data_IF_158922296521
#
_entry.id   IF_158922296521
#
_cell.length_a   1.000
_cell.length_b   1.000
_cell.length_c   1.000
_cell.angle_alpha   90.00
_cell.angle_beta   90.00
_cell.angle_gamma   90.00
#
_symmetry.space_group_name_H-M   'P 1'
#
loop_
_entity.id
_entity.type
_entity.pdbx_description
1 polymer ?
#
# COMPACT_ATOMS: atom_id res chain seq x y z
N UNK A 1 22.26 9.60 -14.45
CA UNK A 1 20.94 9.92 -13.71
C UNK A 1 20.09 10.73 -13.63
N UNK A 2 20.00 11.43 -14.32
CA UNK A 2 18.80 11.95 -14.93
C UNK A 2 17.32 11.15 -15.28
N UNK A 3 17.69 9.94 -16.29
CA UNK A 3 16.90 9.19 -16.57
C UNK A 3 16.26 8.26 -15.12
N UNK A 4 16.90 8.18 -14.12
CA UNK A 4 16.19 7.55 -13.01
C UNK A 4 15.74 8.39 -12.41
N UNK A 5 16.03 9.86 -12.08
CA UNK A 5 15.20 10.68 -11.43
C UNK A 5 13.98 10.88 -12.24
N UNK A 6 13.87 10.84 -13.53
CA UNK A 6 12.67 10.95 -14.53
C UNK A 6 11.64 9.92 -14.33
N UNK A 7 11.98 8.75 -14.14
CA UNK A 7 11.33 7.45 -13.74
C UNK A 7 10.78 7.33 -12.50
N UNK A 8 11.85 7.84 -11.62
CA UNK A 8 11.13 7.74 -9.88
C UNK A 8 10.23 8.89 -10.10
N UNK A 9 10.18 10.09 -10.34
CA UNK A 9 9.28 11.11 -10.32
C UNK A 9 7.97 10.61 -11.57
N UNK A 10 7.95 10.18 -12.10
CA UNK A 10 6.78 9.36 -12.86
C UNK A 10 6.03 8.16 -12.20
N UNK A 11 6.98 7.01 -11.37
CA UNK A 11 6.56 6.27 -10.45
C UNK A 11 6.05 6.76 -9.43
N UNK A 12 6.38 7.73 -8.63
CA UNK A 12 6.24 8.11 -7.54
C UNK A 12 4.83 9.05 -7.95
N UNK A 13 4.28 9.95 -8.66
CA UNK A 13 2.91 10.65 -9.14
C UNK A 13 1.85 9.03 -9.58
N UNK A 14 2.70 8.33 -10.09
CA UNK A 14 1.91 6.89 -10.59
C UNK A 14 1.14 6.40 -9.37
N UNK A 15 2.36 6.22 -8.25
CA UNK A 15 1.56 5.30 -6.79
C UNK A 15 0.57 6.18 -5.94
N UNK A 16 1.03 7.77 -5.81
CA UNK A 16 0.16 8.44 -5.24
C UNK A 16 -1.24 8.53 -5.80
N UNK A 17 -1.48 8.30 -7.27
CA UNK A 17 -2.80 8.47 -8.11
C UNK A 17 -3.21 6.86 -7.52
N UNK A 18 -2.59 6.20 -7.36
CA UNK A 18 -3.28 4.56 -6.89
C UNK A 18 -3.42 4.70 -5.93
N UNK A 19 -2.72 4.89 -4.58
CA UNK A 19 -3.29 5.41 -3.42
C UNK A 19 -4.12 5.97 -3.11
N UNK A 20 -4.23 7.13 -3.77
CA UNK A 20 -5.35 8.04 -3.54
C UNK A 20 -6.96 6.91 -4.02
N UNK A 21 -6.72 6.54 -5.31
CA UNK A 21 -7.77 5.93 -5.58
C UNK A 21 -8.44 4.43 -4.65
N UNK A 22 -7.24 4.12 -4.31
CA UNK A 22 -7.76 2.83 -3.13
C UNK A 22 -7.89 3.43 -1.70
N UNK A 23 -6.85 4.47 -0.97
CA UNK A 23 -7.72 5.28 0.30
C UNK A 23 -9.18 5.31 0.27
N UNK A 24 -9.43 6.21 -1.38
CA UNK A 24 -11.02 6.89 -1.39
C UNK A 24 -12.17 5.41 -1.52
N UNK A 25 -11.62 4.72 -2.12
CA UNK A 25 -12.25 3.26 -2.11
C UNK A 25 -12.76 2.53 -1.01
N UNK A 26 -11.84 2.45 -0.24
CA UNK A 26 -11.90 2.29 1.47
C UNK A 26 -12.92 3.00 2.15
N UNK A 27 -12.34 4.44 2.02
CA UNK A 27 -12.98 5.27 2.58
C UNK A 27 -15.30 5.64 2.06
N UNK A 28 -15.41 5.34 0.68
CA UNK A 28 -16.39 5.15 0.16
C UNK A 28 -16.78 3.95 0.86
N UNK A 29 -16.56 2.78 0.65
CA UNK A 29 -16.71 1.92 0.82
C UNK A 29 -16.88 1.45 2.62
N UNK A 30 -16.14 2.09 3.02
CA UNK A 30 -16.81 2.29 5.11
C UNK A 30 -17.96 3.03 5.72
N UNK A 31 -18.01 4.55 4.22
CA UNK A 31 -19.52 5.22 4.70
C UNK A 31 -20.24 4.30 4.21
N UNK A 32 -20.72 3.96 2.95
CA UNK A 32 -21.47 3.20 2.32
C UNK A 32 -22.30 1.61 3.05
N UNK A 33 -20.76 1.27 4.03
CA UNK A 33 -21.48 0.17 4.74
C UNK A 33 -21.68 0.50 5.71
N UNK A 34 -21.45 1.78 6.49
CA UNK A 34 -21.86 2.23 7.67
C UNK A 34 -22.95 3.34 7.90
N UNK A 35 -23.20 3.81 6.52
CA UNK A 35 -24.84 4.38 6.30
C UNK A 35 -25.40 3.90 5.63
N UNK A 36 -25.54 3.34 4.54
CA UNK A 36 -26.35 3.11 3.51
C UNK A 36 -26.15 3.68 2.44
N UNK A 37 -25.35 5.23 2.57
CA UNK A 37 -25.34 6.03 1.36
C UNK A 37 -24.57 5.11 0.61
N UNK A 38 -25.16 5.05 -0.70
CA UNK A 38 -24.53 4.69 -2.21
C UNK A 38 -24.26 3.08 -2.03
N UNK A 39 -24.84 2.33 -1.19
CA UNK A 39 -24.92 0.74 -0.32
C UNK A 39 -25.82 0.70 -1.56
N UNK A 40 -25.80 -0.35 -2.73
CA UNK A 40 -26.98 -1.55 -3.21
C UNK A 40 -26.76 -2.66 -2.82
N UNK A 41 -28.22 -3.14 -2.01
CA UNK A 41 -28.08 -4.71 -2.06
C UNK A 41 -28.98 -5.52 -3.22
N UNK A 42 -27.89 -6.80 -3.41
CA UNK A 42 -28.13 -6.81 -5.05
C UNK A 42 -28.52 -8.81 -4.19
N UNK A 43 -29.26 -9.74 -4.89
CA UNK A 43 -29.47 -11.09 -5.04
C UNK A 43 -29.84 -11.45 -3.38
N UNK A 44 -31.12 -10.77 -3.09
CA UNK A 44 -31.61 -11.08 -2.02
C UNK A 44 -31.00 -10.59 -0.68
N UNK A 45 -30.13 -9.46 -1.09
CA UNK A 45 -28.88 -9.54 0.45
C UNK A 45 -28.03 -9.97 0.40
N UNK A 46 -27.64 -11.43 -0.31
CA UNK A 46 -26.43 -11.81 0.15
C UNK A 46 -25.55 -11.11 -0.42
N UNK A 47 -25.59 -10.22 -1.13
CA UNK A 47 -24.34 -9.47 -1.75
C UNK A 47 -24.88 -7.96 -1.79
N UNK A 48 -23.49 -7.09 -1.78
CA UNK A 48 -23.87 -5.68 -2.03
C UNK A 48 -23.28 -5.20 -3.25
N UNK A 49 -23.48 -4.42 -3.79
CA UNK A 49 -22.45 -3.23 -4.27
C UNK A 49 -22.64 -1.64 -3.67
N UNK A 50 -21.56 -1.13 -3.98
CA UNK A 50 -21.16 0.45 -4.16
C UNK A 50 -21.29 1.31 -4.88
N UNK A 51 -21.74 2.51 -4.86
CA UNK A 51 -22.64 2.56 -6.28
C UNK A 51 -21.21 4.11 -6.05
N UNK A 52 -20.80 4.62 -7.15
CA UNK A 52 -20.49 6.31 -6.99
C UNK A 52 -21.08 7.17 -7.00
N UNK A 53 -20.44 8.21 -5.86
CA UNK A 53 -21.16 9.29 -5.23
C UNK A 53 -21.93 9.94 -5.95
N UNK A 54 -22.97 9.70 -5.73
CA UNK A 54 -24.28 10.85 -6.52
C UNK A 54 -24.43 10.03 -7.77
N UNK A 55 -24.09 8.80 -7.97
CA UNK A 55 -24.98 8.69 -9.37
C UNK A 55 -25.46 6.93 -8.35
N UNK A 56 -25.75 6.09 -10.05
CA UNK A 56 -26.33 5.04 -9.68
C UNK A 56 -25.27 3.53 -10.30
N UNK A 57 -24.07 4.24 -11.14
CA UNK A 57 -23.06 3.19 -11.77
C UNK A 57 -22.07 2.08 -10.14
N UNK A 58 -22.52 1.18 -10.37
CA UNK A 58 -21.64 0.59 -9.28
C UNK A 58 -20.69 0.60 -9.74
N UNK A 59 -19.52 0.27 -8.91
CA UNK A 59 -17.73 0.40 -8.96
C UNK A 59 -17.16 -0.75 -8.13
N UNK A 60 -17.90 -0.97 -7.25
CA UNK A 60 -17.47 -1.96 -6.16
C UNK A 60 -18.34 -3.47 -5.96
N UNK A 61 -18.31 -4.53 -5.72
CA UNK A 61 -19.35 -5.28 -5.39
C UNK A 61 -18.56 -6.39 -4.50
N UNK A 62 -19.57 -6.53 -3.23
CA UNK A 62 -18.89 -7.55 -2.64
C UNK A 62 -20.43 -8.78 -1.87
N UNK A 63 -19.89 -9.71 -1.39
CA UNK A 63 -20.85 -10.53 -0.32
C UNK A 63 -20.69 -9.98 1.35
N UNK A 64 -22.31 -9.91 1.07
CA UNK A 64 -23.07 -9.74 2.77
C UNK A 64 -22.42 -10.47 3.65
N UNK A 65 -21.19 -10.86 4.00
CA UNK A 65 -21.00 -11.38 4.97
C UNK A 65 -19.50 -10.73 5.84
N UNK A 66 -19.67 -10.46 7.09
CA UNK A 66 -18.95 -9.51 8.22
C UNK A 66 -17.64 -10.31 7.68
N UNK A 67 -17.44 -11.73 7.77
CA UNK A 67 -15.92 -11.92 7.46
C UNK A 67 -15.11 -11.66 6.21
N UNK A 68 -16.12 -11.73 5.20
CA UNK A 68 -15.91 -11.08 3.79
C UNK A 68 -15.57 -9.85 3.56
N UNK A 69 -16.46 -8.88 4.27
CA UNK A 69 -16.17 -7.38 4.65
C UNK A 69 -15.36 -7.41 4.99
N UNK A 70 -14.60 -7.39 6.09
CA UNK A 70 -13.62 -7.18 7.15
C UNK A 70 -12.66 -7.17 6.38
N UNK A 71 -12.31 -9.01 5.95
CA UNK A 71 -10.61 -9.89 5.57
C UNK A 71 -10.43 -9.52 4.34
N UNK A 72 -11.58 -9.97 3.33
CA UNK A 72 -11.47 -10.24 1.65
C UNK A 72 -11.77 -8.58 1.00
N UNK A 73 -12.56 -7.64 1.35
CA UNK A 73 -12.89 -6.79 0.99
C UNK A 73 -11.83 -5.55 1.59
N UNK A 74 -12.56 -4.87 2.80
CA UNK A 74 -12.04 -3.65 3.32
C UNK A 74 -10.63 -3.43 3.66
N UNK A 75 -10.16 -4.62 4.04
CA UNK A 75 -8.40 -4.73 4.77
C UNK A 75 -7.55 -4.65 3.54
N UNK A 76 -8.11 -6.15 2.33
CA UNK A 76 -6.93 -5.30 1.44
C UNK A 76 -7.08 -4.02 0.66
N UNK A 77 -8.31 -3.48 0.06
CA UNK A 77 -8.01 -2.03 -0.50
C UNK A 77 -7.77 -0.96 0.28
N UNK A 78 -7.66 -1.01 1.45
CA UNK A 78 -7.03 -0.45 2.31
C UNK A 78 -5.53 -0.30 2.62
N UNK A 79 -5.35 -1.28 2.74
CA UNK A 79 -3.77 -1.81 2.93
C UNK A 79 -3.09 -1.57 1.72
N UNK A 80 -3.42 -1.72 0.38
CA UNK A 80 -2.88 -1.24 -0.72
C UNK A 80 -3.37 0.54 -1.00
N UNK A 81 -3.80 0.56 -0.78
CA UNK A 81 -3.84 2.63 -0.94
C UNK A 81 -2.63 2.55 -0.22
N UNK A 82 -2.78 2.34 1.50
CA UNK A 82 -1.10 1.88 2.22
C UNK A 82 -0.03 2.12 1.93
N UNK A 83 -0.21 0.80 1.20
CA UNK A 83 1.21 -0.10 0.46
C UNK A 83 1.76 0.92 -0.80
N UNK A 84 0.87 1.80 -1.39
CA UNK A 84 0.95 2.58 -2.60
C UNK A 84 1.78 3.93 -2.48
N UNK A 85 0.96 4.53 -0.78
CA UNK A 85 1.69 5.45 -0.47
C UNK A 85 3.01 5.70 0.01
N UNK A 86 3.50 4.21 0.96
CA UNK A 86 4.76 3.98 1.06
C UNK A 86 5.64 3.96 -0.28
N UNK A 87 5.19 3.62 -1.12
CA UNK A 87 6.09 2.96 -2.01
C UNK A 87 6.54 4.28 -3.04
N UNK A 88 5.18 5.45 -3.47
CA UNK A 88 6.03 6.52 -4.05
C UNK A 88 6.64 7.36 -3.07
N UNK A 89 6.49 6.94 -1.49
CA UNK A 89 7.93 7.42 -0.51
C UNK A 89 9.28 6.99 -0.97
N UNK A 90 9.14 5.86 -1.39
CA UNK A 90 10.45 5.06 -2.05
C UNK A 90 10.95 5.72 -3.11
N UNK A 91 10.17 5.77 -3.71
CA UNK A 91 10.28 7.18 -5.68
C UNK A 91 11.28 7.93 -5.12
N UNK A 92 9.83 8.95 -4.27
CA UNK A 92 10.65 10.33 -3.74
C UNK A 92 12.54 10.27 -3.68
N UNK A 93 12.38 9.39 -2.57
CA UNK A 93 14.29 8.96 -2.42
C UNK A 93 15.49 9.22 -4.01
N UNK A 94 14.82 8.85 -4.52
CA UNK A 94 15.81 8.71 -5.90
C UNK A 94 15.52 9.86 -6.44
N UNK A 95 14.41 11.04 -7.02
CA UNK A 95 14.67 12.11 -7.47
C UNK A 95 14.88 13.32 -6.33
N UNK A 96 14.94 13.22 -5.48
CA UNK A 96 15.35 14.31 -4.63
C UNK A 96 17.00 15.15 -4.97
N UNK A 97 17.24 16.33 -4.20
CA UNK A 97 18.23 16.75 -4.69
C UNK A 97 19.75 16.09 -3.87
N UNK A 98 19.48 15.68 -2.70
CA UNK A 98 20.78 14.94 -1.94
C UNK A 98 20.22 13.29 -2.13
N UNK A 99 21.14 12.81 -2.16
CA UNK A 99 20.82 11.02 -2.66
C UNK A 99 20.15 10.58 -1.23
N UNK A 100 21.57 10.42 -0.23
CA UNK A 100 21.44 9.94 1.26
C UNK A 100 20.87 11.14 1.90
N UNK A 101 19.83 10.67 2.60
CA UNK A 101 19.23 11.90 3.32
C UNK A 101 18.11 10.86 4.41
N UNK A 102 18.30 11.23 6.38
CA UNK A 102 17.74 11.17 7.30
C UNK A 102 16.50 10.40 6.85
N UNK A 103 15.27 11.20 5.83
CA UNK A 103 14.27 11.04 5.52
C UNK A 103 14.36 9.88 4.54
N UNK A 104 15.36 9.91 3.74
CA UNK A 104 15.38 8.73 2.76
C UNK A 104 15.39 7.29 2.88
N UNK A 105 16.60 7.32 4.62
CA UNK A 105 16.45 5.93 5.46
C UNK A 105 15.27 5.80 5.58
N UNK A 106 15.30 6.43 6.26
CA UNK A 106 13.47 6.63 7.06
C UNK A 106 12.17 6.23 6.15
N UNK A 107 11.87 6.56 5.07
CA UNK A 107 11.29 6.12 3.95
C UNK A 107 11.35 4.67 3.68
N UNK A 108 12.76 4.40 3.39
CA UNK A 108 13.07 2.88 2.71
C UNK A 108 12.78 1.97 4.10
N UNK A 109 13.20 2.38 5.11
CA UNK A 109 12.75 1.62 6.48
C UNK A 109 11.73 1.19 6.78
N UNK A 110 10.45 2.38 7.07
CA UNK A 110 9.06 2.19 6.92
C UNK A 110 8.22 1.26 5.84
N UNK A 111 9.08 1.38 4.90
CA UNK A 111 8.79 0.56 3.31
C UNK A 111 9.02 -0.86 3.87
N UNK A 112 10.07 -1.10 4.16
CA UNK A 112 10.73 -2.33 4.11
C UNK A 112 9.98 -3.44 5.86
N UNK A 113 10.28 -2.69 6.70
CA UNK A 113 9.33 -2.93 7.94
C UNK A 113 8.15 -3.45 7.59
N UNK A 114 7.10 -2.56 7.41
CA UNK A 114 5.62 -3.21 6.98
C UNK A 114 5.73 -4.06 6.05
N UNK A 115 5.99 -4.11 5.17
CA UNK A 115 6.01 -5.60 3.95
C UNK A 115 6.76 -6.50 4.57
N UNK A 116 7.09 -6.16 5.44
CA UNK A 116 8.04 -7.63 5.92
C UNK A 116 6.56 -7.80 7.30
N UNK A 117 6.07 -7.45 7.86
CA UNK A 117 5.43 -7.47 9.04
C UNK A 117 3.51 -7.93 8.48
N UNK A 118 3.34 -6.72 7.81
CA UNK A 118 1.67 -6.57 7.47
C UNK A 118 1.42 -7.84 6.84
N UNK A 119 1.69 -7.96 5.65
CA UNK A 119 1.54 -9.36 4.74
C UNK A 119 1.34 -10.70 6.15
N UNK A 120 2.40 -11.18 6.45
CA UNK A 120 2.09 -12.06 7.02
C UNK A 120 0.80 -12.07 8.20
N UNK A 121 1.00 -11.09 8.74
CA UNK A 121 0.20 -10.84 9.84
C UNK A 121 -1.35 -10.89 9.13
N UNK A 122 -1.73 -10.52 8.05
CA UNK A 122 -2.76 -9.88 7.57
C UNK A 122 -3.42 -11.73 7.48
N UNK A 123 -2.36 -12.46 7.01
CA UNK A 123 -2.42 -13.88 6.37
C UNK A 123 -3.08 -14.97 7.38
N UNK A 124 -1.73 -14.55 8.47
CA UNK A 124 -2.20 -15.75 9.82
C UNK A 124 -3.08 -15.23 10.41
N UNK A 125 -3.44 -13.81 10.63
CA UNK A 125 -5.09 -13.33 10.99
C UNK A 125 -6.68 -13.75 10.03
N UNK A 126 -6.08 -13.46 8.63
CA UNK A 126 -7.14 -14.40 7.91
C UNK A 126 -7.49 -15.70 7.92
N UNK A 127 -6.45 -16.65 8.18
CA UNK A 127 -6.52 -17.74 8.24
C UNK A 127 -7.15 -18.43 9.32
N UNK A 128 -7.83 -17.57 10.42
CA UNK A 128 -8.46 -17.97 11.57
C UNK A 128 -9.66 -17.99 11.33
N UNK A 129 -10.34 -17.02 10.36
CA UNK A 129 -11.65 -16.31 9.99
C UNK A 129 -12.14 -16.87 8.36
N UNK A 130 -11.25 -17.58 7.81
CA UNK A 130 -11.42 -18.09 6.56
C UNK A 130 -10.42 -18.71 5.65
N UNK A 131 -10.60 -19.23 4.88
CA UNK A 131 -9.93 -20.10 4.14
C UNK A 131 -8.80 -19.16 3.22
N UNK A 132 -7.60 -19.26 3.24
CA UNK A 132 -6.57 -18.60 2.55
C UNK A 132 -6.55 -19.07 1.17
N UNK A 133 -6.75 -18.22 0.43
CA UNK A 133 -6.47 -18.52 -1.33
C UNK A 133 -5.10 -18.25 -1.71
N UNK A 134 -4.86 -19.59 -2.98
CA UNK A 134 -3.51 -19.00 -3.22
C UNK A 134 -2.94 -18.00 -3.72
N UNK A 135 -3.82 -17.13 -4.16
CA UNK A 135 -3.69 -15.92 -4.20
C UNK A 135 -3.38 -15.23 -3.40
N UNK A 136 -3.24 -15.20 -2.11
CA UNK A 136 -3.10 -14.66 -1.11
C UNK A 136 -1.68 -15.28 -0.62
N UNK A 137 -1.40 -16.20 -0.60
CA UNK A 137 0.08 -16.72 -0.14
C UNK A 137 1.14 -16.09 -1.22
N UNK A 138 0.72 -16.05 -2.57
CA UNK A 138 1.23 -15.38 -3.67
C UNK A 138 2.23 -14.26 -3.40
N UNK A 139 0.87 -13.07 -3.01
CA UNK A 139 1.26 -11.55 -2.79
C UNK A 139 1.98 -11.32 -1.22
N UNK A 140 1.64 -12.50 -0.54
CA UNK A 140 2.43 -12.34 0.66
C UNK A 140 3.54 -12.95 0.50
N UNK A 141 4.12 -13.37 -0.06
CA UNK A 141 5.51 -14.05 -0.65
C UNK A 141 6.02 -12.95 -1.48
N UNK A 142 5.60 -12.39 -2.74
CA UNK A 142 5.98 -10.99 -3.13
C UNK A 142 6.64 -9.73 -2.75
N UNK A 143 5.41 -9.03 -0.84
CA UNK A 143 5.56 -8.18 -0.27
C UNK A 143 6.90 -8.87 0.34
N UNK A 144 7.03 -9.75 0.92
CA UNK A 144 8.12 -10.50 1.18
C UNK A 144 9.60 -10.20 0.86
N UNK A 145 9.50 -10.47 -0.67
CA UNK A 145 10.41 -10.41 -1.53
C UNK A 145 11.02 -9.32 -1.54
N UNK A 146 10.06 -7.46 -1.66
CA UNK A 146 10.12 -6.28 -1.61
C UNK A 146 10.56 -5.98 -0.54
N UNK A 147 9.89 -6.97 0.42
CA UNK A 147 10.69 -6.32 2.13
C UNK A 147 12.33 -6.60 2.32
N UNK A 148 12.99 -7.32 1.55
CA UNK A 148 14.30 -7.91 1.36
C UNK A 148 15.11 -6.77 0.64
N UNK A 149 14.31 -6.64 -0.70
CA UNK A 149 15.04 -5.42 -1.71
C UNK A 149 15.52 -4.21 -0.98
N UNK A 150 14.36 -3.75 -0.32
CA UNK A 150 14.30 -2.80 -0.07
C UNK A 150 14.98 -2.30 1.84
N UNK A 151 15.22 -3.53 2.39
CA UNK A 151 15.97 -3.29 3.15
C UNK A 151 17.68 -3.18 3.07
N UNK A 152 17.88 -3.71 1.76
CA UNK A 152 19.34 -3.45 1.27
C UNK A 152 19.49 -2.04 1.07
N UNK A 153 18.33 -1.76 0.53
CA UNK A 153 18.37 -0.37 -0.17
C UNK A 153 18.80 0.54 1.40
N UNK A 154 17.91 0.09 1.72
CA UNK A 154 18.10 1.27 3.34
C UNK A 154 19.34 1.40 3.62
N UNK A 155 19.58 0.41 3.39
CA UNK A 155 21.48 -0.35 4.68
C UNK A 155 22.16 0.71 3.50
N UNK A 156 22.28 0.32 2.14
CA UNK A 156 23.42 1.35 1.64
C UNK A 156 22.90 2.71 1.87
N UNK A 157 21.90 3.29 1.56
CA UNK A 157 21.09 4.69 1.60
C UNK A 157 22.31 4.81 3.27
N UNK A 158 21.88 3.76 4.26
CA UNK A 158 22.47 4.12 5.53
C UNK A 158 24.03 4.58 5.39
N UNK A 159 24.58 3.09 4.88
CA UNK A 159 25.79 3.72 5.19
C UNK A 159 26.55 5.10 4.30
N UNK A 160 25.70 5.23 3.35
CA UNK A 160 26.23 6.15 1.86
C UNK A 160 25.92 7.71 2.90
N UNK A 161 24.64 8.18 4.15
CA UNK A 161 24.86 8.76 4.51
C UNK A 161 25.88 9.14 5.90
N UNK A 162 26.39 8.08 6.47
CA UNK A 162 27.48 8.28 7.44
C UNK A 162 28.81 8.59 6.71
N UNK A 163 29.09 8.00 5.08
CA UNK A 163 30.05 8.26 4.31
C UNK A 163 30.10 9.98 4.42
N UNK A 164 28.98 9.93 3.75
CA UNK A 164 28.72 11.73 3.57
C UNK A 164 28.80 12.63 4.70
N UNK A 165 28.49 12.41 5.92
CA UNK A 165 29.12 13.18 6.77
C UNK A 165 30.12 13.34 7.20
N UNK A 166 30.78 11.93 7.20
CA UNK A 166 32.66 12.14 7.63
C UNK A 166 33.01 13.10 6.60
N UNK A 167 33.12 12.95 5.40
CA UNK A 167 33.58 13.53 4.09
C UNK A 167 33.26 15.45 4.34
N UNK A 168 31.81 15.47 4.71
CA UNK A 168 31.41 16.91 5.14
C UNK A 168 31.80 17.65 6.62
N UNK A 169 32.69 16.64 7.09
CA UNK A 169 33.52 16.94 8.46
C UNK A 169 35.10 17.32 7.88
N UNK A 170 35.54 16.90 7.02
CA UNK A 170 36.95 17.08 7.00
C UNK A 170 37.01 18.01 5.55
N UNK A 171 36.17 18.92 5.15
CA UNK A 171 36.30 19.91 3.75
C UNK A 171 36.19 21.39 4.76
#
# INVERSE_FOLDING_TARGET
>A
MNTVKVVAKLLFWFSRFLAIIYLASTFLSILALATGFGLRMIEEGKRFQILLPFSQKAFLLGDYNATYIFYYFLLPIGLYGIFFWLLGNVFRVFYQPKLFTTEGVKHLRIFYILNLVVPPFVLILSSIFAEVEDATIVLTTLHLTLAVFAYFLAAIFRQGLHLQKEQDLYI
#
